data_IF_240875380602
#
_entry.id   IF_240875380602
#
_cell.length_a   1.000
_cell.length_b   1.000
_cell.length_c   1.000
_cell.angle_alpha   90.00
_cell.angle_beta   90.00
_cell.angle_gamma   90.00
#
_symmetry.space_group_name_H-M   'P 1'
#
loop_
_entity.id
_entity.type
_entity.pdbx_description
1 polymer ?
#
# COMPACT_ATOMS: atom_id res chain seq x y z
N UNK A 1 53.33 -28.03 13.36
CA UNK A 1 51.93 -27.11 13.82
C UNK A 1 51.19 -26.97 12.50
N UNK A 2 50.92 -27.84 11.92
CA UNK A 2 49.64 -27.19 10.44
C UNK A 2 48.82 -25.70 10.97
N UNK A 3 48.78 -24.61 9.50
CA UNK A 3 48.56 -23.37 9.43
C UNK A 3 46.94 -23.43 10.18
N UNK A 4 46.40 -22.36 10.71
CA UNK A 4 44.93 -22.07 10.62
C UNK A 4 44.59 -20.56 9.65
N UNK A 5 44.56 -21.36 8.56
CA UNK A 5 43.83 -20.60 7.45
C UNK A 5 42.66 -20.69 6.82
N UNK A 6 41.71 -21.23 7.17
CA UNK A 6 40.41 -21.34 6.36
C UNK A 6 39.46 -21.19 7.09
N UNK A 7 39.85 -20.10 7.44
CA UNK A 7 38.26 -19.66 8.55
C UNK A 7 38.02 -17.99 7.77
N UNK A 8 38.26 -17.69 7.09
CA UNK A 8 38.10 -16.08 6.67
C UNK A 8 37.02 -16.14 5.27
N UNK A 9 37.23 -16.80 4.60
CA UNK A 9 36.31 -17.16 3.44
C UNK A 9 35.19 -17.19 2.96
N UNK A 10 34.51 -17.72 4.66
CA UNK A 10 33.13 -18.01 4.68
C UNK A 10 32.47 -16.57 5.20
N UNK A 11 32.57 -15.98 5.74
CA UNK A 11 32.75 -14.69 6.39
C UNK A 11 31.75 -13.55 4.77
N UNK A 12 32.98 -13.44 3.75
CA UNK A 12 32.50 -12.27 2.95
C UNK A 12 31.84 -13.34 2.06
N UNK A 13 31.00 -14.15 1.93
CA UNK A 13 30.43 -14.43 0.94
C UNK A 13 28.65 -14.70 1.75
N UNK A 14 28.61 -14.72 3.09
CA UNK A 14 27.83 -14.39 3.85
C UNK A 14 26.90 -13.05 3.64
N UNK A 15 28.13 -11.61 4.25
CA UNK A 15 27.93 -10.38 3.93
C UNK A 15 27.26 -10.35 2.31
N UNK A 16 27.94 -10.63 1.23
CA UNK A 16 28.03 -10.21 0.11
C UNK A 16 26.46 -10.96 -0.34
N UNK A 17 25.70 -12.01 -0.08
CA UNK A 17 25.00 -12.69 -0.18
C UNK A 17 23.94 -11.26 0.14
N UNK A 18 24.12 -11.31 1.90
CA UNK A 18 22.87 -10.84 2.06
C UNK A 18 22.64 -9.13 1.70
N UNK A 19 23.72 -8.30 1.63
CA UNK A 19 23.71 -7.25 0.63
C UNK A 19 22.92 -6.99 -0.76
N UNK A 20 23.30 -8.14 -1.33
CA UNK A 20 22.44 -8.42 -2.82
C UNK A 20 21.34 -8.54 -2.14
N UNK A 21 20.71 -9.49 -1.64
CA UNK A 21 19.17 -9.88 -1.37
C UNK A 21 18.74 -8.52 -0.58
N UNK A 22 19.05 -7.65 -0.13
CA UNK A 22 18.63 -6.34 0.43
C UNK A 22 18.19 -5.21 -0.75
N UNK A 23 19.13 -5.34 -1.94
CA UNK A 23 19.38 -4.77 -2.92
C UNK A 23 17.91 -4.92 -3.52
N UNK A 24 18.01 -7.03 -3.78
CA UNK A 24 16.68 -6.88 -4.66
C UNK A 24 16.07 -6.62 -3.93
N UNK A 25 15.53 -7.08 -2.59
CA UNK A 25 14.45 -6.27 -2.18
C UNK A 25 13.99 -4.87 -1.65
N UNK A 26 14.74 -4.38 -1.54
CA UNK A 26 14.55 -2.60 -1.80
C UNK A 26 14.19 -1.82 -3.26
N UNK A 27 15.00 -2.65 -4.24
CA UNK A 27 14.22 -2.58 -5.65
C UNK A 27 13.51 -2.86 -6.11
N UNK A 28 12.96 -4.29 -5.23
CA UNK A 28 11.45 -4.92 -5.56
C UNK A 28 10.19 -4.11 -5.00
N UNK A 29 10.69 -3.47 -4.09
CA UNK A 29 9.57 -2.39 -3.53
C UNK A 29 9.71 -1.25 -4.44
N UNK A 30 11.22 -0.67 -4.49
CA UNK A 30 10.90 0.89 -5.28
C UNK A 30 10.24 0.40 -6.21
N UNK A 31 10.59 -0.90 -7.18
CA UNK A 31 9.54 -1.17 -8.03
C UNK A 31 8.12 -1.78 -8.19
N UNK A 32 7.44 -1.73 -7.01
CA UNK A 32 6.01 -1.90 -6.47
C UNK A 32 5.41 -0.42 -6.40
N UNK A 33 6.54 0.27 -5.55
CA UNK A 33 6.00 1.69 -5.90
C UNK A 33 5.43 2.62 -6.96
N UNK A 34 6.92 2.48 -7.69
CA UNK A 34 6.75 2.77 -8.87
C UNK A 34 5.60 2.63 -9.80
N UNK A 35 5.18 1.52 -9.75
CA UNK A 35 3.72 0.92 -10.77
C UNK A 35 2.78 1.30 -10.62
N UNK A 36 2.45 1.58 -8.47
CA UNK A 36 1.42 2.32 -8.18
C UNK A 36 1.91 3.25 -8.39
N UNK A 37 2.68 4.06 -8.53
CA UNK A 37 2.98 5.63 -8.98
C UNK A 37 2.43 5.59 -10.55
N UNK A 38 2.64 5.11 -11.10
CA UNK A 38 2.39 5.29 -12.60
C UNK A 38 0.86 4.51 -12.63
N UNK A 39 0.05 4.18 -11.46
CA UNK A 39 -1.65 4.03 -11.81
C UNK A 39 -2.34 4.90 -10.92
N UNK A 40 -1.48 6.10 -10.64
CA UNK A 40 -2.21 6.99 -9.48
C UNK A 40 -3.88 7.75 -10.27
N UNK A 41 -4.35 6.92 -11.09
CA UNK A 41 -5.61 7.51 -11.79
C UNK A 41 -6.27 7.79 -10.72
N UNK A 42 -7.07 9.05 -11.15
CA UNK A 42 -8.40 9.79 -9.98
C UNK A 42 -9.82 8.88 -9.76
N UNK A 43 -9.73 8.25 -8.80
CA UNK A 43 -10.74 7.31 -8.45
C UNK A 43 -11.92 7.82 -7.58
N UNK A 44 -12.91 7.90 -7.91
CA UNK A 44 -14.47 8.48 -6.87
C UNK A 44 -14.93 7.05 -6.25
N UNK A 45 -14.22 6.96 -5.02
CA UNK A 45 -14.87 5.84 -4.09
C UNK A 45 -16.59 6.07 -3.49
N UNK A 46 -17.05 5.09 -3.12
CA UNK A 46 -18.08 5.11 -2.26
C UNK A 46 -17.74 4.74 -0.86
N UNK A 47 -17.61 5.77 -0.14
CA UNK A 47 -17.86 5.31 1.83
C UNK A 47 -18.78 4.82 2.05
N UNK A 48 -18.43 3.25 2.53
CA UNK A 48 -19.80 2.10 2.59
C UNK A 48 -20.07 2.51 3.68
N UNK A 49 -21.42 2.38 4.25
CA UNK A 49 -22.20 2.76 5.28
C UNK A 49 -22.58 4.17 6.05
N UNK A 50 -21.53 4.97 5.40
CA UNK A 50 -21.96 6.48 5.47
C UNK A 50 -22.82 7.18 4.42
N UNK A 51 -24.16 7.75 4.51
CA UNK A 51 -24.35 8.66 4.24
C UNK A 51 -24.51 10.05 4.56
N UNK A 52 -24.88 11.15 3.67
CA UNK A 52 -24.68 12.79 3.87
C UNK A 52 -25.95 12.95 4.64
N UNK A 53 -26.20 13.75 4.57
CA UNK A 53 -27.73 14.55 5.71
C UNK A 53 -28.11 14.29 5.14
N UNK A 54 -28.57 14.52 3.70
CA UNK A 54 -29.69 13.74 2.43
C UNK A 54 -30.07 12.50 2.64
N UNK A 55 -29.38 11.48 3.10
CA UNK A 55 -29.50 10.47 2.86
C UNK A 55 -28.43 9.75 2.28
N UNK A 56 -28.09 10.58 0.78
CA UNK A 56 -27.20 10.00 -0.01
C UNK A 56 -26.21 9.48 -0.14
N UNK A 57 -25.45 8.65 -0.45
CA UNK A 57 -24.07 7.44 -0.48
C UNK A 57 -22.94 8.66 -0.64
N UNK A 58 -22.61 8.66 0.55
CA UNK A 58 -21.04 10.02 0.40
C UNK A 58 -19.55 9.29 -0.44
N UNK A 59 -19.15 10.42 -1.34
CA UNK A 59 -18.54 9.93 -2.44
C UNK A 59 -17.06 10.91 -2.06
N UNK A 60 -16.15 9.99 -2.12
CA UNK A 60 -14.55 10.43 -1.85
C UNK A 60 -13.91 10.07 -3.54
N UNK A 61 -12.92 11.35 -3.55
CA UNK A 61 -12.42 11.13 -4.63
C UNK A 61 -10.87 11.20 -4.45
N UNK A 62 -9.84 10.51 -4.95
CA UNK A 62 -8.95 10.01 -4.34
C UNK A 62 -7.71 8.94 -5.82
N UNK A 63 -6.76 9.58 -5.46
CA UNK A 63 -5.36 9.39 -6.86
C UNK A 63 -4.65 8.10 -5.92
N UNK A 64 -5.15 7.92 -4.57
CA UNK A 64 -4.15 6.88 -3.93
C UNK A 64 -4.40 5.37 -4.24
N UNK A 65 -3.40 4.58 -4.36
CA UNK A 65 -4.32 3.20 -4.31
C UNK A 65 -4.87 2.35 -3.63
N UNK A 66 -5.74 1.45 -3.46
CA UNK A 66 -6.63 0.92 -3.26
C UNK A 66 -5.68 -0.11 -2.23
N UNK A 67 -5.82 -0.25 -0.95
CA UNK A 67 -5.58 -0.61 0.12
C UNK A 67 -4.92 0.15 0.87
N UNK A 68 -5.33 1.50 0.60
CA UNK A 68 -4.80 2.82 2.03
C UNK A 68 -5.62 3.11 2.40
N UNK A 69 -5.56 3.28 3.54
CA UNK A 69 -6.22 3.69 4.39
C UNK A 69 -6.59 5.78 4.83
N UNK A 70 -7.99 5.52 4.54
CA UNK A 70 -7.81 7.05 4.59
C UNK A 70 -8.61 7.68 5.53
N UNK A 71 -8.42 8.73 6.20
CA UNK A 71 -9.52 9.35 7.46
C UNK A 71 -10.41 10.35 5.89
N UNK A 72 -12.07 10.18 6.94
CA UNK A 72 -12.82 11.21 6.70
C UNK A 72 -14.07 11.49 7.60
N UNK A 73 -14.78 12.42 7.69
CA UNK A 73 -14.85 12.91 8.64
C UNK A 73 -16.73 12.44 8.72
N UNK A 74 -16.83 11.83 9.56
CA UNK A 74 -18.72 11.00 9.51
C UNK A 74 -19.40 11.72 10.68
N UNK A 75 -20.53 12.39 10.54
CA UNK A 75 -21.20 12.78 11.98
C UNK A 75 -19.92 13.73 12.51
N UNK A 76 -19.10 14.58 11.69
CA UNK A 76 -18.35 15.27 12.62
C UNK A 76 -17.05 14.30 13.28
N UNK A 77 -17.07 13.47 12.90
CA UNK A 77 -15.93 12.55 14.00
C UNK A 77 -14.88 12.12 12.42
N UNK A 78 -13.70 11.94 13.10
CA UNK A 78 -12.74 11.29 11.97
C UNK A 78 -13.06 9.84 12.36
N UNK A 79 -13.54 8.90 11.14
CA UNK A 79 -13.20 7.69 10.25
C UNK A 79 -12.28 7.08 9.76
N UNK A 80 -12.02 6.40 10.02
CA UNK A 80 -10.94 5.46 8.68
C UNK A 80 -11.52 5.05 7.79
N UNK A 81 -11.42 4.63 6.74
CA UNK A 81 -11.76 3.72 5.49
C UNK A 81 -10.55 3.17 4.71
N UNK A 82 -10.73 2.06 4.43
CA UNK A 82 -9.72 1.62 3.58
C UNK A 82 -10.64 1.69 2.39
N UNK A 83 -9.55 2.18 1.45
CA UNK A 83 -9.80 2.52 -0.52
C UNK A 83 -9.71 1.01 -1.20
N UNK A 84 -10.66 0.18 -1.51
CA UNK A 84 -10.68 -1.08 -2.22
C UNK A 84 -10.39 -0.63 -3.61
N UNK A 85 -10.25 -1.85 -4.39
CA UNK A 85 -10.61 -1.92 -5.66
C UNK A 85 -11.91 -2.72 -6.40
N UNK A 86 -12.76 -2.42 -5.41
CA UNK A 86 -14.37 -3.31 -5.80
C UNK A 86 -15.25 -2.64 -6.23
N UNK A 87 -15.55 -2.41 -7.82
CA UNK A 87 -16.12 -1.61 -8.23
C UNK A 87 -17.52 -2.05 -7.63
N UNK A 88 -18.60 -0.92 -7.62
CA UNK A 88 -20.05 -0.65 -7.51
C UNK A 88 -20.97 -0.71 -8.57
N UNK A 89 -22.04 -1.01 -8.69
CA UNK A 89 -22.81 -0.50 -10.17
C UNK A 89 -23.01 1.17 -10.44
N UNK A 90 -22.58 1.68 -9.69
CA UNK A 90 -22.65 3.39 -9.88
C UNK A 90 -21.30 3.87 -10.52
N UNK A 91 -20.63 3.02 -11.04
CA UNK A 91 -19.13 3.13 -11.52
C UNK A 91 -18.15 3.58 -10.52
N UNK A 92 -18.41 3.49 -9.10
CA UNK A 92 -17.87 3.98 -7.81
C UNK A 92 -17.12 2.74 -7.52
N UNK A 93 -16.08 2.82 -6.83
CA UNK A 93 -15.31 1.97 -6.32
C UNK A 93 -15.60 2.24 -4.53
N UNK A 94 -15.81 0.86 -3.61
CA UNK A 94 -16.12 0.72 -2.37
C UNK A 94 -14.72 1.32 -1.43
N UNK A 95 -14.74 2.03 -0.35
CA UNK A 95 -14.67 2.76 0.44
C UNK A 95 -14.65 1.48 1.90
N UNK A 96 -14.16 0.92 2.46
CA UNK A 96 -14.69 0.26 3.78
C UNK A 96 -14.49 0.97 4.82
N UNK A 97 -15.15 1.07 5.75
CA UNK A 97 -15.06 1.73 7.09
C UNK A 97 -14.13 0.20 8.20
N UNK A 98 -13.62 0.96 8.59
CA UNK A 98 -12.76 0.16 9.85
C UNK A 98 -13.07 0.16 11.10
#
# INVERSE_FOLDING_TARGET
MPGVLSTLAATGVITLATAACTRLRARRASAATALAEAQRQLRRYTLLRTTGPDGTPVHYASTRPPGTIVTYPVDGHPQPFELTDVPLSDATYAAEPL
#
